data_IF_010710307853
#
_entry.id   IF_010710307853
#
_cell.length_a   1.000
_cell.length_b   1.000
_cell.length_c   1.000
_cell.angle_alpha   90.00
_cell.angle_beta   90.00
_cell.angle_gamma   90.00
#
_symmetry.space_group_name_H-M   'P 1'
#
loop_
_entity.id
_entity.type
_entity.pdbx_description
1 polymer ?
#
# COMPACT_ATOMS: atom_id res chain seq x y z
N UNK A 1 0.22 -1.97 -11.61
CA UNK A 1 1.58 -2.09 -10.62
C UNK A 1 2.40 -2.87 -11.46
N UNK A 2 2.31 -3.74 -11.48
CA UNK A 2 3.02 -5.34 -12.17
C UNK A 2 3.73 -5.10 -13.56
N UNK A 3 3.09 -4.43 -14.26
CA UNK A 3 2.85 -4.21 -15.60
C UNK A 3 4.12 -3.59 -15.82
N UNK A 4 4.06 -2.30 -15.15
CA UNK A 4 4.68 -1.37 -15.02
C UNK A 4 6.13 -1.91 -14.89
N UNK A 5 6.24 -2.15 -13.54
CA UNK A 5 7.70 -2.93 -13.17
C UNK A 5 8.52 -3.85 -13.93
N UNK A 6 7.34 -4.91 -14.74
CA UNK A 6 8.04 -5.86 -15.81
C UNK A 6 8.49 -5.28 -17.03
N UNK A 7 7.65 -4.09 -17.35
CA UNK A 7 8.62 -3.33 -18.19
C UNK A 7 9.83 -2.49 -18.28
N UNK A 8 9.96 -1.72 -17.09
CA UNK A 8 10.85 -0.70 -16.48
C UNK A 8 12.25 -1.51 -16.84
N UNK A 9 12.21 -3.08 -16.32
CA UNK A 9 12.81 -4.16 -15.73
C UNK A 9 13.30 -4.80 -16.83
N UNK A 10 12.41 -4.95 -18.01
CA UNK A 10 12.57 -5.81 -19.38
C UNK A 10 12.45 -7.32 -18.72
N UNK A 11 11.47 -7.67 -17.62
CA UNK A 11 10.92 -9.04 -17.10
C UNK A 11 9.96 -9.13 -17.78
N UNK A 12 9.86 -10.32 -18.02
CA UNK A 12 8.66 -11.05 -18.77
C UNK A 12 7.73 -11.09 -17.39
N UNK A 13 6.30 -10.54 -17.89
CA UNK A 13 4.92 -10.62 -16.81
C UNK A 13 4.91 -12.38 -16.68
N UNK A 14 4.44 -12.83 -15.84
CA UNK A 14 4.31 -14.37 -15.70
C UNK A 14 3.34 -14.99 -16.42
N UNK A 15 3.36 -15.39 -17.24
CA UNK A 15 1.85 -16.11 -18.23
C UNK A 15 0.67 -17.24 -17.18
N UNK A 16 -0.30 -17.09 -17.58
CA UNK A 16 -0.96 -17.75 -16.56
C UNK A 16 -0.63 -19.88 -16.90
N UNK A 17 0.05 -19.77 -18.16
CA UNK A 17 0.59 -21.19 -18.27
C UNK A 17 1.85 -21.30 -17.59
N UNK A 18 2.80 -20.56 -17.24
CA UNK A 18 3.88 -20.46 -16.73
C UNK A 18 4.13 -20.34 -15.17
N UNK A 19 2.75 -20.29 -14.75
CA UNK A 19 3.13 -20.03 -12.99
C UNK A 19 1.71 -20.83 -12.43
N UNK A 20 1.18 -21.63 -13.49
CA UNK A 20 -0.56 -22.12 -12.95
C UNK A 20 -0.83 -23.20 -13.82
N UNK A 21 0.32 -24.53 -14.40
CA UNK A 21 -0.11 -25.36 -15.18
C UNK A 21 -1.36 -26.29 -14.78
N UNK A 22 -1.56 -26.25 -12.96
CA UNK A 22 -2.06 -27.30 -12.92
C UNK A 22 -3.13 -26.18 -12.21
N UNK A 23 -3.47 -25.21 -11.87
CA UNK A 23 -4.53 -24.14 -11.24
C UNK A 23 -5.16 -23.65 -12.79
N UNK A 24 -6.28 -23.87 -12.95
CA UNK A 24 -7.08 -23.67 -14.22
C UNK A 24 -7.62 -22.30 -13.72
N UNK A 25 -7.99 -21.54 -12.39
CA UNK A 25 -8.23 -20.47 -11.51
C UNK A 25 -7.47 -19.53 -12.48
N UNK A 26 -6.33 -19.52 -12.36
CA UNK A 26 -5.24 -18.87 -13.06
C UNK A 26 -5.49 -18.13 -14.25
N UNK A 27 -6.19 -18.79 -15.19
CA UNK A 27 -6.44 -18.79 -16.77
C UNK A 27 -7.17 -17.24 -16.65
N UNK A 28 -8.21 -17.16 -15.63
CA UNK A 28 -8.76 -15.92 -15.21
C UNK A 28 -8.44 -14.75 -14.06
N UNK A 29 -7.79 -15.29 -12.86
CA UNK A 29 -7.48 -14.56 -12.11
C UNK A 29 -5.84 -14.74 -11.73
N UNK A 30 -5.59 -14.03 -12.69
CA UNK A 30 -4.14 -13.92 -13.07
C UNK A 30 -3.68 -12.43 -12.94
N UNK A 31 -2.20 -12.07 -12.73
CA UNK A 31 -1.52 -10.83 -12.35
C UNK A 31 -1.87 -9.72 -13.74
N UNK A 32 -2.34 -10.14 -14.55
CA UNK A 32 -2.41 -9.75 -15.65
C UNK A 32 -3.83 -9.38 -16.24
N UNK A 33 -5.22 -9.60 -15.81
CA UNK A 33 -6.50 -9.33 -15.15
C UNK A 33 -6.47 -7.96 -14.60
N UNK A 34 -6.75 -7.03 -14.69
CA UNK A 34 -7.25 -5.99 -13.67
C UNK A 34 -8.06 -6.51 -12.41
N UNK A 35 -9.18 -7.35 -12.60
CA UNK A 35 -9.98 -7.84 -11.56
C UNK A 35 -9.55 -8.90 -10.97
N UNK A 36 -8.73 -8.98 -11.19
CA UNK A 36 -8.24 -10.41 -10.30
C UNK A 36 -8.18 -10.42 -9.08
N UNK A 37 -7.96 -11.35 -8.21
CA UNK A 37 -8.27 -11.63 -6.74
C UNK A 37 -7.01 -11.86 -5.89
N UNK A 38 -5.66 -12.22 -6.83
CA UNK A 38 -4.42 -12.17 -6.38
C UNK A 38 -3.73 -11.47 -5.48
N UNK A 39 -4.08 -10.00 -5.56
CA UNK A 39 -3.67 -8.30 -5.05
C UNK A 39 -4.45 -7.61 -5.32
N UNK A 40 -4.80 -6.74 -3.92
CA UNK A 40 -5.79 -5.76 -3.99
C UNK A 40 -5.17 -4.13 -4.45
N UNK A 41 -5.41 -3.85 -5.41
CA UNK A 41 -5.07 -1.94 -5.64
C UNK A 41 -6.11 -1.71 -5.09
N UNK A 42 -5.69 -1.09 -3.74
CA UNK A 42 -7.08 -0.15 -3.14
C UNK A 42 -7.20 1.10 -3.82
N UNK A 43 -6.44 0.91 -4.68
CA UNK A 43 -7.17 2.92 -5.52
C UNK A 43 -8.27 2.44 -6.56
N UNK A 44 -8.07 1.13 -7.40
CA UNK A 44 -8.85 0.51 -8.16
C UNK A 44 -10.33 0.03 -6.79
N UNK A 45 -10.21 -0.48 -6.22
CA UNK A 45 -11.26 -1.17 -4.91
C UNK A 45 -12.04 0.32 -4.54
N UNK A 46 -11.54 0.84 -4.03
CA UNK A 46 -11.75 2.09 -3.19
C UNK A 46 -12.66 3.15 -4.15
N UNK A 47 -12.01 3.43 -5.35
CA UNK A 47 -13.18 4.13 -6.49
C UNK A 47 -14.00 3.44 -6.85
N UNK A 48 -14.16 1.97 -7.00
CA UNK A 48 -15.17 1.13 -7.62
C UNK A 48 -14.50 0.97 -8.98
N UNK A 49 -13.48 0.81 -9.32
CA UNK A 49 -12.79 0.83 -10.42
C UNK A 49 -13.09 2.56 -11.65
N UNK A 50 -13.58 3.03 -10.90
CA UNK A 50 -13.92 4.29 -11.33
C UNK A 50 -12.50 5.47 -11.50
N UNK A 51 -11.77 5.88 -13.04
CA UNK A 51 -11.16 6.57 -13.13
C UNK A 51 -11.25 7.89 -12.16
N UNK A 52 -12.32 8.56 -12.49
CA UNK A 52 -12.94 9.63 -11.73
C UNK A 52 -13.07 9.92 -10.18
N UNK A 53 -13.30 8.70 -9.78
CA UNK A 53 -13.20 9.19 -7.75
C UNK A 53 -12.50 8.04 -7.74
N UNK A 54 -11.39 8.38 -8.16
CA UNK A 54 -9.66 7.99 -7.21
C UNK A 54 -9.14 8.93 -6.64
N UNK A 55 -8.68 8.84 -5.27
CA UNK A 55 -8.12 9.76 -4.54
C UNK A 55 -6.71 9.68 -4.04
N UNK A 56 -6.02 10.32 -3.88
CA UNK A 56 -4.43 10.12 -3.38
C UNK A 56 -4.61 9.50 -2.08
N UNK A 57 -3.51 8.65 -2.01
CA UNK A 57 -3.04 8.18 -0.65
C UNK A 57 -3.63 8.97 0.72
N UNK A 58 -2.60 9.80 0.16
CA UNK A 58 -2.32 11.02 1.77
C UNK A 58 -4.08 11.01 2.04
N UNK A 59 -5.04 11.53 1.14
CA UNK A 59 -5.96 12.15 1.40
C UNK A 59 -7.00 10.92 2.13
N UNK A 60 -6.42 9.83 1.53
CA UNK A 60 -7.94 8.96 2.21
C UNK A 60 -7.03 8.38 3.30
N UNK A 61 -6.00 8.31 3.76
CA UNK A 61 -5.55 8.35 5.14
C UNK A 61 -6.15 9.11 6.12
N UNK A 62 -5.72 10.22 5.92
CA UNK A 62 -6.60 11.77 6.70
C UNK A 62 -7.75 11.16 7.12
N UNK A 63 -8.28 10.92 6.03
CA UNK A 63 -10.02 10.66 6.28
C UNK A 63 -10.28 9.84 7.30
N UNK A 64 -9.47 8.79 7.27
CA UNK A 64 -9.34 7.69 8.35
C UNK A 64 -8.75 7.69 9.62
N UNK A 65 -8.46 8.87 10.14
CA UNK A 65 -7.38 9.36 11.00
C UNK A 65 -6.23 8.91 10.99
N UNK A 66 -5.45 8.66 10.19
CA UNK A 66 -4.34 8.32 9.73
C UNK A 66 -3.08 9.13 9.28
N UNK A 67 -2.13 9.14 9.48
CA UNK A 67 -0.82 10.10 9.19
C UNK A 67 -0.89 11.06 8.11
N UNK A 68 -1.27 10.12 7.08
CA UNK A 68 -1.29 10.61 5.98
C UNK A 68 0.18 10.79 4.80
N UNK A 69 0.16 12.62 4.98
CA UNK A 69 1.46 13.17 4.14
C UNK A 69 2.02 13.01 5.34
N UNK A 70 3.35 12.45 5.35
CA UNK A 70 4.91 12.53 6.03
C UNK A 70 5.79 13.57 5.23
N UNK A 71 5.94 14.60 5.74
CA UNK A 71 6.93 15.37 4.66
C UNK A 71 7.20 15.79 3.33
N UNK A 72 7.67 14.75 2.56
CA UNK A 72 8.36 14.35 1.44
C UNK A 72 7.02 13.86 0.29
N UNK A 73 7.04 14.18 -1.23
CA UNK A 73 6.07 14.03 -1.66
C UNK A 73 6.82 13.23 -2.67
N UNK A 74 5.89 12.33 -3.46
CA UNK A 74 6.31 11.76 -4.37
C UNK A 74 6.65 12.44 -5.89
N UNK A 75 6.85 13.67 -6.14
CA UNK A 75 7.05 15.18 -7.07
C UNK A 75 8.97 15.60 -6.79
N UNK A 76 9.00 14.35 -5.38
CA UNK A 76 10.12 14.96 -4.65
C UNK A 76 11.64 14.14 -4.89
N UNK A 77 10.96 12.52 -5.27
CA UNK A 77 11.77 11.68 -5.12
C UNK A 77 13.03 11.62 -5.99
N UNK A 78 12.68 12.24 -7.59
CA UNK A 78 13.85 12.17 -8.43
C UNK A 78 14.89 13.47 -7.86
N UNK A 79 14.68 14.47 -7.10
CA UNK A 79 15.29 15.39 -7.02
C UNK A 79 16.37 14.72 -6.12
N UNK A 80 15.86 14.25 -4.53
CA UNK A 80 16.14 13.49 -3.77
C UNK A 80 17.72 12.28 -4.09
N UNK A 81 16.74 11.89 -5.03
CA UNK A 81 17.88 10.73 -5.26
C UNK A 81 19.17 11.15 -5.93
N UNK A 82 18.85 11.87 -6.96
CA UNK A 82 20.07 12.92 -7.85
C UNK A 82 20.93 13.80 -6.54
N UNK A 83 20.01 14.19 -5.41
CA UNK A 83 21.03 14.58 -4.35
C UNK A 83 22.01 13.72 -3.57
N UNK A 84 21.64 12.15 -3.67
CA UNK A 84 22.57 11.02 -3.00
C UNK A 84 21.59 10.99 -1.55
N UNK A 85 20.36 11.43 -1.59
CA UNK A 85 19.10 11.19 -0.69
C UNK A 85 18.43 10.15 0.33
N UNK A 86 19.02 8.93 0.17
CA UNK A 86 18.39 7.41 -0.71
C UNK A 86 17.65 7.39 0.78
N UNK A 87 17.91 7.63 2.25
CA UNK A 87 17.22 7.31 3.48
C UNK A 87 16.32 8.19 3.41
N UNK A 88 15.66 9.69 3.51
CA UNK A 88 14.81 10.38 2.80
C UNK A 88 13.62 9.56 2.07
N UNK A 89 14.09 8.82 0.95
CA UNK A 89 13.21 8.67 0.18
C UNK A 89 13.00 7.03 0.82
N UNK A 90 13.57 6.02 1.91
CA UNK A 90 13.56 5.08 1.58
C UNK A 90 12.29 5.42 3.26
N UNK A 91 12.76 6.07 3.59
CA UNK A 91 11.61 6.94 5.12
C UNK A 91 10.09 7.14 4.34
N UNK A 92 9.99 7.62 3.48
CA UNK A 92 8.68 8.17 2.88
C UNK A 92 8.22 6.85 2.07
N UNK A 93 9.05 6.03 1.37
CA UNK A 93 8.07 4.72 1.12
C UNK A 93 7.43 4.07 2.44
N UNK A 94 8.53 3.67 3.19
CA UNK A 94 8.39 3.20 4.44
C UNK A 94 6.56 4.14 5.14
N UNK A 95 7.07 5.24 5.40
CA UNK A 95 5.22 5.71 5.49
C UNK A 95 4.44 5.50 4.77
N UNK A 96 4.22 5.47 3.47
CA UNK A 96 3.07 5.23 2.75
C UNK A 96 3.01 3.96 2.61
N UNK A 97 4.01 2.80 2.67
CA UNK A 97 3.40 1.35 2.66
C UNK A 97 2.80 1.53 4.17
N UNK A 98 3.09 1.93 5.33
CA UNK A 98 1.84 1.88 6.14
C UNK A 98 0.87 2.81 6.71
N UNK A 99 0.80 3.82 6.11
CA UNK A 99 -0.46 4.31 5.30
C UNK A 99 -1.81 3.28 4.66
N UNK A 100 -1.00 2.27 3.49
CA UNK A 100 -1.63 1.41 2.95
C UNK A 100 -1.88 0.69 3.39
N UNK A 101 -1.19 0.01 4.43
CA UNK A 101 -1.39 -0.75 5.32
C UNK A 101 -2.91 -1.02 6.43
N UNK A 102 -2.75 0.13 7.17
CA UNK A 102 -4.11 0.67 8.03
C UNK A 102 -5.09 0.61 7.10
N UNK A 103 -4.87 1.52 5.81
CA UNK A 103 -6.38 1.78 4.39
C UNK A 103 -6.86 0.11 4.86
N UNK A 104 -5.75 -0.76 4.07
CA UNK A 104 -6.30 -1.84 3.48
C UNK A 104 -6.85 -2.75 5.23
N UNK A 105 -6.35 -2.52 5.93
CA UNK A 105 -6.86 -3.00 7.75
C UNK A 105 -8.74 -2.15 7.37
N UNK A 106 -8.87 -1.19 6.81
CA UNK A 106 -10.16 -0.32 7.68
C UNK A 106 -10.91 -1.06 6.51
N UNK A 107 -10.32 -1.19 5.44
CA UNK A 107 -10.97 -1.97 4.21
C UNK A 107 -12.12 -3.20 4.44
N UNK A 108 -10.83 -4.06 4.99
CA UNK A 108 -11.42 -5.26 5.51
C UNK A 108 -12.16 -5.40 6.35
N UNK A 109 -12.27 -4.50 7.38
CA UNK A 109 -13.43 -4.23 8.21
C UNK A 109 -14.42 -3.65 7.86
N UNK A 110 -14.59 -3.10 6.80
CA UNK A 110 -15.83 -2.39 6.13
C UNK A 110 -16.28 -3.46 5.69
N UNK A 111 -15.44 -4.15 5.00
CA UNK A 111 -16.04 -5.01 3.88
C UNK A 111 -16.44 -6.81 4.78
N UNK A 112 -16.14 -6.84 6.06
CA UNK A 112 -16.90 -7.60 7.28
C UNK A 112 -15.40 -8.66 6.92
N UNK A 113 -14.76 -9.08 6.40
CA UNK A 113 -13.54 -9.75 6.09
C UNK A 113 -12.90 -9.70 7.68
N UNK A 114 -12.62 -9.20 8.36
CA UNK A 114 -12.20 -8.87 9.95
C UNK A 114 -13.55 -7.81 10.84
N UNK A 115 -12.93 -9.27 12.03
CA UNK A 115 -13.78 -8.51 12.97
C UNK A 115 -13.51 -6.96 13.67
N UNK A 116 -13.98 -6.39 14.40
CA UNK A 116 -13.46 -5.05 15.22
C UNK A 116 -12.03 -5.12 16.28
N UNK A 117 -12.64 -6.32 16.65
CA UNK A 117 -10.94 -7.02 17.42
C UNK A 117 -9.83 -7.40 16.82
N UNK A 118 -10.33 -7.77 15.69
CA UNK A 118 -9.17 -8.41 14.97
C UNK A 118 -8.55 -6.68 14.36
N UNK A 119 -9.01 -5.78 14.09
CA UNK A 119 -8.60 -4.98 13.85
C UNK A 119 -7.97 -3.80 14.54
N UNK A 120 -8.14 -3.57 15.68
CA UNK A 120 -7.89 -3.46 16.93
C UNK A 120 -6.52 -4.17 17.24
N UNK A 121 -6.52 -5.49 17.20
CA UNK A 121 -5.14 -6.28 17.35
C UNK A 121 -4.09 -5.83 16.57
N UNK A 122 -4.18 -5.47 14.58
CA UNK A 122 -3.17 -5.64 14.23
C UNK A 122 -2.88 -3.93 14.23
N UNK A 123 -4.17 -3.38 14.36
CA UNK A 123 -3.29 -1.85 14.97
C UNK A 123 -2.19 -1.95 15.96
N UNK A 124 -2.61 -2.15 16.93
CA UNK A 124 -2.03 -2.53 18.20
C UNK A 124 -0.97 -2.90 17.80
N UNK A 125 -0.90 -4.00 17.36
CA UNK A 125 0.93 -4.91 16.85
C UNK A 125 1.53 -3.51 16.13
N UNK A 126 1.10 -3.54 15.20
CA UNK A 126 1.49 -2.48 14.22
C UNK A 126 2.34 -1.15 15.16
N UNK A 127 1.70 -0.59 16.01
CA UNK A 127 2.23 0.15 16.86
C UNK A 127 3.40 -0.06 18.07
N UNK A 128 3.44 -1.07 18.55
CA UNK A 128 4.11 -2.19 19.21
C UNK A 128 5.55 -2.11 18.56
N UNK A 129 5.34 -2.67 17.15
CA UNK A 129 6.35 -2.70 16.46
C UNK A 129 7.09 -1.30 16.09
N UNK A 130 6.46 -0.17 15.55
CA UNK A 130 6.91 1.05 15.37
C UNK A 130 7.87 1.83 16.51
N UNK A 131 6.75 1.15 17.78
CA UNK A 131 7.76 1.83 19.21
C UNK A 131 9.13 1.16 19.22
N UNK A 132 9.23 -0.36 19.03
CA UNK A 132 10.40 -1.60 19.46
C UNK A 132 11.13 -0.96 18.40
N UNK A 133 10.98 -0.61 16.90
CA UNK A 133 11.57 -0.07 16.01
C UNK A 133 12.79 0.89 16.34
N UNK A 134 11.95 1.76 17.19
CA UNK A 134 12.32 3.23 17.45
C UNK A 134 12.62 4.25 16.15
N UNK A 135 12.86 4.33 15.10
CA UNK A 135 13.48 5.02 14.40
C UNK A 135 12.76 6.18 14.32
N UNK A 136 13.52 7.61 13.90
CA UNK A 136 12.41 9.02 13.95
C UNK A 136 11.48 8.95 13.38
N UNK A 137 11.44 8.68 11.95
CA UNK A 137 9.77 8.66 11.15
C UNK A 137 8.68 8.03 11.50
N UNK A 138 9.21 6.42 12.54
CA UNK A 138 8.06 5.90 12.81
C UNK A 138 7.54 6.46 14.51
N UNK A 139 8.25 7.30 14.98
CA UNK A 139 7.84 7.55 15.88
C UNK A 139 7.05 9.04 15.40
N UNK A 140 7.34 9.73 14.44
CA UNK A 140 6.68 10.88 14.24
C UNK A 140 5.33 10.33 13.40
N UNK A 141 5.10 9.35 13.12
CA UNK A 141 3.69 8.80 12.31
C UNK A 141 3.14 8.11 13.38
N UNK A 142 3.45 7.51 14.41
CA UNK A 142 2.51 7.43 15.59
C UNK A 142 2.40 8.28 16.43
N UNK A 143 3.06 9.78 16.47
CA UNK A 143 2.67 11.01 17.39
C UNK A 143 1.08 11.63 16.11
N UNK A 144 1.59 11.25 14.42
CA UNK A 144 0.86 11.80 14.02
C UNK A 144 -0.66 11.09 13.72
N UNK A 145 -0.86 9.67 13.81
CA UNK A 145 -1.83 8.89 14.18
C UNK A 145 -2.47 8.82 15.02
N UNK A 146 -3.83 9.16 14.77
CA UNK A 146 -5.11 9.40 15.63
C UNK A 146 -6.13 8.79 16.01
N UNK A 147 -6.26 7.63 14.62
CA UNK A 147 -7.08 6.44 14.61
C UNK A 147 -6.86 5.37 15.19
#
# INVERSE_FOLDING_TARGET
MLFRSALLHGISAPRYWETGGEDQSFRWNNYLNRFHERHTDLMDVLSGYEGRATAPLTDIAELCGFPGKMGMSGDQVWKRYLDGDIEAIRNYCESDVLNTWLIYLRYDLMRGRRTQEGYEAECKKLRELLQTEGRKHFLEFLEAWKG
#
